data_IF_028401429055
#
_entry.id   IF_028401429055
#
_cell.length_a   1.000
_cell.length_b   1.000
_cell.length_c   1.000
_cell.angle_alpha   90.00
_cell.angle_beta   90.00
_cell.angle_gamma   90.00
#
_symmetry.space_group_name_H-M   'P 1'
#
loop_
_entity.id
_entity.type
_entity.pdbx_description
1 polymer ?
#
# COMPACT_ATOMS: atom_id res chain seq x y z
N UNK A 1 25.20 45.73 -6.66
CA UNK A 1 25.48 44.58 -6.08
C UNK A 1 24.29 43.71 -6.11
N UNK A 2 24.32 42.55 -7.18
CA UNK A 2 24.07 41.87 -7.71
C UNK A 2 23.18 40.72 -6.89
N UNK A 3 22.24 40.30 -6.72
CA UNK A 3 21.05 39.27 -6.06
C UNK A 3 21.85 37.98 -6.77
N UNK A 4 22.30 36.84 -5.51
CA UNK A 4 22.28 35.55 -5.68
C UNK A 4 20.85 34.93 -6.37
N UNK A 5 20.96 34.27 -7.17
CA UNK A 5 19.90 33.26 -7.64
C UNK A 5 19.60 32.15 -6.21
N UNK A 6 18.56 31.59 -5.79
CA UNK A 6 18.24 30.65 -4.96
C UNK A 6 17.47 29.62 -5.47
N UNK A 7 18.70 28.58 -6.09
CA UNK A 7 18.20 27.09 -6.75
C UNK A 7 17.72 26.52 -5.99
N UNK A 8 16.28 26.26 -5.58
CA UNK A 8 15.27 25.60 -5.18
C UNK A 8 15.19 24.23 -5.63
N UNK A 9 15.65 22.94 -5.35
CA UNK A 9 15.52 21.52 -5.90
C UNK A 9 14.71 21.27 -6.24
N UNK A 10 13.22 21.91 -6.16
CA UNK A 10 11.80 21.04 -6.67
C UNK A 10 11.31 21.69 -7.42
N UNK A 11 11.35 23.57 -7.82
CA UNK A 11 11.19 23.84 -9.09
C UNK A 11 12.30 23.19 -10.53
N UNK A 12 12.76 22.79 -10.57
CA UNK A 12 13.97 22.52 -11.41
C UNK A 12 13.19 21.02 -12.03
N UNK A 13 12.77 20.10 -10.94
CA UNK A 13 12.10 19.16 -11.63
C UNK A 13 10.41 18.89 -12.63
N UNK A 14 9.75 20.31 -12.32
CA UNK A 14 8.75 20.71 -13.00
C UNK A 14 8.78 21.50 -14.50
N UNK A 15 10.53 21.64 -14.23
CA UNK A 15 10.67 22.44 -15.64
C UNK A 15 11.22 21.61 -16.46
N UNK A 16 11.99 20.52 -15.92
CA UNK A 16 12.89 19.89 -17.01
C UNK A 16 11.90 18.67 -17.93
N UNK A 17 10.57 18.22 -16.99
CA UNK A 17 9.83 17.66 -17.28
C UNK A 17 8.88 18.36 -19.15
N UNK A 18 8.68 19.82 -18.85
CA UNK A 18 7.97 20.46 -19.85
C UNK A 18 9.06 20.63 -20.93
N UNK A 19 10.29 20.12 -20.83
CA UNK A 19 11.31 20.54 -22.34
C UNK A 19 10.92 18.98 -23.27
N UNK A 20 11.10 17.94 -22.59
CA UNK A 20 11.58 16.90 -22.84
C UNK A 20 9.64 16.24 -23.35
N UNK A 21 9.15 17.38 -23.87
CA UNK A 21 7.33 16.66 -24.45
C UNK A 21 7.25 17.52 -26.35
N UNK A 22 8.22 17.93 -26.09
CA UNK A 22 8.47 18.65 -27.59
C UNK A 22 8.90 17.99 -28.91
N UNK A 23 9.74 16.55 -28.57
CA UNK A 23 9.95 15.97 -29.72
C UNK A 23 9.74 14.61 -30.14
N UNK A 24 8.55 14.58 -31.69
CA UNK A 24 8.53 13.51 -32.18
C UNK A 24 7.49 13.13 -32.35
N UNK A 25 6.68 12.43 -33.53
CA UNK A 25 5.35 12.52 -34.13
C UNK A 25 4.65 11.41 -34.49
N UNK A 26 3.64 11.32 -34.74
CA UNK A 26 2.48 10.87 -35.43
C UNK A 26 2.91 9.90 -36.58
N UNK A 27 2.85 8.70 -36.47
CA UNK A 27 1.85 7.91 -37.42
C UNK A 27 1.37 6.29 -37.39
N UNK A 28 -0.33 6.79 -37.13
CA UNK A 28 -0.68 5.41 -37.19
C UNK A 28 -0.25 4.57 -38.45
N UNK A 29 -0.72 3.16 -38.57
CA UNK A 29 -1.47 2.23 -39.38
C UNK A 29 -2.09 1.24 -38.79
N UNK A 30 -3.74 0.78 -38.91
CA UNK A 30 -3.79 -0.25 -38.86
C UNK A 30 -4.22 -0.87 -39.65
N UNK A 31 -4.15 -2.38 -39.50
CA UNK A 31 -4.50 -3.65 -40.41
C UNK A 31 -4.94 -4.37 -39.69
N UNK A 32 -6.32 -4.53 -39.60
CA UNK A 32 -7.11 -5.39 -39.57
C UNK A 32 -6.73 -6.69 -40.51
N UNK A 33 -7.12 -8.21 -39.89
CA UNK A 33 -7.52 -9.34 -40.47
C UNK A 33 -8.07 -10.72 -39.40
N UNK A 34 -9.03 -10.63 -40.55
CA UNK A 34 -10.16 -11.90 -39.84
C UNK A 34 -9.41 -13.25 -39.83
N UNK A 35 -9.87 -14.21 -39.21
CA UNK A 35 -9.28 -16.34 -39.76
C UNK A 35 -9.56 -16.34 -39.03
N UNK A 36 -10.48 -17.30 -38.71
CA UNK A 36 -10.88 -18.36 -38.41
C UNK A 36 -11.23 -19.12 -39.53
N UNK A 37 -11.40 -20.45 -40.27
CA UNK A 37 -11.59 -21.94 -39.22
C UNK A 37 -10.99 -23.43 -39.47
N UNK A 38 -11.26 -24.62 -38.56
CA UNK A 38 -11.81 -25.60 -38.95
C UNK A 38 -10.71 -26.86 -39.14
N UNK A 39 -11.34 -27.63 -37.99
CA UNK A 39 -11.62 -29.33 -38.20
C UNK A 39 -9.89 -29.61 -38.13
N UNK A 40 -9.81 -30.84 -37.46
CA UNK A 40 -9.55 -32.13 -38.12
C UNK A 40 -9.38 -33.52 -36.98
N UNK A 41 -9.99 -34.17 -36.87
CA UNK A 41 -10.28 -35.46 -35.84
C UNK A 41 -9.74 -36.49 -35.47
N UNK A 42 -9.51 -36.85 -34.53
CA UNK A 42 -9.19 -38.76 -34.56
C UNK A 42 -9.60 -38.59 -32.81
N UNK A 43 -10.55 -39.71 -32.63
CA UNK A 43 -10.89 -41.01 -32.42
C UNK A 43 -9.69 -41.56 -31.56
N UNK A 44 -9.54 -42.99 -31.14
CA UNK A 44 -11.17 -43.47 -30.45
C UNK A 44 -10.13 -44.52 -29.44
N UNK A 45 -10.36 -45.21 -28.34
CA UNK A 45 -10.04 -46.23 -27.59
C UNK A 45 -10.30 -46.11 -25.93
N UNK A 46 -11.48 -46.13 -24.99
CA UNK A 46 -12.19 -47.39 -24.71
C UNK A 46 -11.70 -48.56 -23.57
N UNK A 47 -12.60 -48.22 -22.58
CA UNK A 47 -12.43 -49.41 -21.59
C UNK A 47 -12.01 -49.90 -20.82
N UNK A 48 -12.30 -49.77 -19.27
CA UNK A 48 -13.19 -50.40 -17.41
C UNK A 48 -11.97 -51.40 -17.40
N UNK A 49 -12.34 -52.10 -16.29
CA UNK A 49 -12.36 -51.60 -14.82
C UNK A 49 -11.70 -52.75 -13.78
N UNK A 50 -12.57 -52.36 -12.02
CA UNK A 50 -12.08 -53.08 -10.97
C UNK A 50 -10.34 -52.71 -10.91
N UNK A 51 -10.72 -52.48 -9.07
CA UNK A 51 -11.50 -52.54 -8.04
C UNK A 51 -10.55 -52.82 -6.38
N UNK A 52 -10.95 -51.78 -5.94
CA UNK A 52 -10.74 -51.67 -4.53
C UNK A 52 -9.57 -52.97 -3.97
N UNK A 53 -9.93 -52.24 -1.86
CA UNK A 53 -9.86 -51.02 -1.34
C UNK A 53 -8.05 -51.53 0.16
N UNK A 54 -8.78 -50.69 0.79
CA UNK A 54 -8.22 -50.33 2.06
C UNK A 54 -6.50 -50.03 2.33
N UNK A 55 -6.33 -48.91 3.15
CA UNK A 55 -6.20 -49.28 4.70
C UNK A 55 -6.97 -48.02 5.03
N UNK A 56 -7.69 -47.56 6.27
CA UNK A 56 -7.47 -46.84 7.39
C UNK A 56 -6.30 -47.31 8.57
N UNK A 57 -5.90 -46.46 9.58
CA UNK A 57 -5.90 -46.73 10.81
C UNK A 57 -7.03 -45.50 11.44
N UNK A 58 -7.99 -45.76 12.12
CA UNK A 58 -8.27 -44.96 13.63
C UNK A 58 -7.40 -45.45 14.86
N UNK A 59 -7.10 -44.48 15.61
CA UNK A 59 -7.58 -44.15 16.94
C UNK A 59 -7.01 -43.23 17.50
N UNK A 60 -7.29 -42.29 17.94
CA UNK A 60 -7.72 -41.68 19.43
C UNK A 60 -6.32 -41.60 20.11
N UNK A 61 -5.97 -40.51 20.86
CA UNK A 61 -6.37 -39.72 22.18
C UNK A 61 -5.61 -38.86 22.77
N UNK A 62 -6.31 -37.62 23.13
CA UNK A 62 -6.02 -36.46 24.31
C UNK A 62 -4.24 -36.71 24.83
N UNK A 63 -4.27 -35.14 24.39
CA UNK A 63 -3.01 -34.24 25.09
C UNK A 63 -4.11 -33.12 25.62
N UNK A 64 -4.70 -32.58 26.18
CA UNK A 64 -4.97 -31.29 26.82
C UNK A 64 -4.04 -31.24 27.74
N UNK A 65 -3.10 -29.96 26.57
CA UNK A 65 -2.11 -29.15 27.17
C UNK A 65 -2.83 -27.54 27.76
N UNK A 66 -3.68 -27.68 28.73
CA UNK A 66 -3.64 -26.31 29.35
C UNK A 66 -2.80 -25.52 29.71
N UNK A 67 -1.92 -24.60 28.99
CA UNK A 67 -1.14 -23.61 29.26
C UNK A 67 -2.00 -22.11 29.33
N UNK A 68 -2.71 -21.60 30.09
CA UNK A 68 -3.24 -20.91 30.70
C UNK A 68 -1.23 -20.22 31.49
N UNK A 69 -0.94 -19.38 30.66
CA UNK A 69 0.02 -18.48 31.71
C UNK A 69 0.25 -17.26 30.25
N UNK A 70 -0.95 -16.48 30.55
CA UNK A 70 -0.67 -15.20 30.06
C UNK A 70 -0.49 -14.15 31.24
N UNK A 71 1.32 -14.37 31.79
CA UNK A 71 1.32 -13.17 32.73
C UNK A 71 1.37 -12.00 31.53
N UNK A 72 0.61 -11.15 31.88
CA UNK A 72 0.56 -9.54 31.73
C UNK A 72 1.54 -9.25 32.92
N UNK A 73 2.83 -9.62 32.57
CA UNK A 73 3.57 -8.55 33.04
C UNK A 73 2.98 -7.28 32.20
N UNK A 74 2.53 -6.34 33.24
CA UNK A 74 3.51 -5.25 34.06
C UNK A 74 4.36 -4.67 33.35
N UNK A 75 4.73 -3.40 34.05
CA UNK A 75 5.67 -2.73 33.02
C UNK A 75 4.78 -1.58 32.03
N UNK A 76 4.07 -0.65 32.07
CA UNK A 76 4.14 0.57 32.08
C UNK A 76 5.39 1.27 32.12
N UNK A 77 6.37 0.84 30.68
CA UNK A 77 7.77 1.27 30.64
C UNK A 77 7.47 2.71 30.00
N UNK A 78 7.69 3.21 30.50
CA UNK A 78 8.43 5.20 30.24
C UNK A 78 9.18 5.29 28.81
N UNK A 79 10.00 4.49 28.16
CA UNK A 79 10.50 5.03 26.93
C UNK A 79 10.02 3.95 26.32
N UNK A 80 9.72 4.66 24.79
CA UNK A 80 9.38 4.24 23.77
C UNK A 80 10.43 3.03 22.86
N UNK A 81 9.93 1.64 23.25
CA UNK A 81 10.93 0.50 22.42
C UNK A 81 10.94 0.93 20.89
N UNK A 82 10.52 1.48 20.25
CA UNK A 82 9.89 2.16 18.59
C UNK A 82 10.29 3.08 18.07
N UNK A 83 10.97 4.01 19.09
CA UNK A 83 11.82 5.43 18.63
C UNK A 83 10.34 6.13 17.97
N UNK A 84 9.04 5.93 18.05
CA UNK A 84 8.00 7.00 17.62
C UNK A 84 8.34 8.59 17.76
N UNK A 85 7.80 9.19 17.06
CA UNK A 85 6.73 10.70 17.37
C UNK A 85 5.88 10.25 18.72
N UNK A 86 5.80 11.40 19.27
CA UNK A 86 4.73 11.85 20.11
C UNK A 86 3.71 11.77 19.71
N UNK A 87 2.99 12.21 18.40
CA UNK A 87 2.03 12.04 17.87
C UNK A 87 1.52 10.76 17.25
N UNK A 88 2.39 9.88 17.12
CA UNK A 88 1.89 8.48 16.29
C UNK A 88 1.85 7.76 17.82
N UNK A 89 2.44 7.98 18.59
CA UNK A 89 2.45 7.43 19.78
C UNK A 89 0.77 7.29 20.19
N UNK A 90 0.77 8.63 21.04
CA UNK A 90 -1.08 8.58 20.89
C UNK A 90 -2.05 8.31 19.98
N UNK A 91 -1.44 8.33 18.61
CA UNK A 91 -2.62 7.49 17.74
C UNK A 91 -2.56 5.87 17.76
N UNK A 92 -1.06 4.81 18.08
CA UNK A 92 -1.29 3.96 18.75
C UNK A 92 -1.77 3.46 19.83
N UNK A 93 -1.86 4.80 21.30
CA UNK A 93 -2.55 4.21 22.55
C UNK A 93 -4.44 4.45 22.15
N UNK A 94 -4.72 5.36 21.10
CA UNK A 94 -5.63 5.54 20.51
C UNK A 94 -6.66 4.04 20.00
N UNK A 95 -5.88 4.00 18.81
CA UNK A 95 -6.07 2.12 18.92
C UNK A 95 -6.13 1.44 19.16
N UNK A 96 -5.23 1.44 20.32
CA UNK A 96 -5.57 0.07 21.80
C UNK A 96 -6.54 0.09 22.47
N UNK A 97 -6.50 1.21 22.59
CA UNK A 97 -7.95 2.03 23.47
C UNK A 97 -9.38 1.30 23.14
N UNK A 98 -9.15 0.69 21.77
CA UNK A 98 -10.59 0.14 21.14
C UNK A 98 -10.68 -0.99 21.55
N UNK A 99 -11.65 -2.01 21.99
CA UNK A 99 -11.88 -3.17 21.91
C UNK A 99 -11.86 -4.17 21.36
N UNK A 100 -13.06 -3.44 20.51
CA UNK A 100 -13.92 -4.22 19.34
C UNK A 100 -13.22 -4.40 18.23
N UNK A 101 -12.33 -5.36 17.87
CA UNK A 101 -11.60 -4.93 16.10
C UNK A 101 -12.68 -4.89 15.30
N UNK A 102 -13.60 -4.62 14.93
CA UNK A 102 -14.35 -4.42 13.94
C UNK A 102 -14.81 -2.55 14.05
N UNK A 103 -14.92 -2.12 15.39
CA UNK A 103 -14.35 -0.45 15.58
C UNK A 103 -13.33 -0.36 14.96
N UNK A 104 -12.16 -0.79 15.43
CA UNK A 104 -10.73 0.09 15.24
C UNK A 104 -10.53 -0.50 13.35
N UNK A 105 -11.38 -1.13 12.55
CA UNK A 105 -11.33 -1.02 11.60
C UNK A 105 -12.14 0.04 10.88
N UNK A 106 -13.26 -0.27 11.01
CA UNK A 106 -14.03 1.32 10.92
C UNK A 106 -13.56 2.81 10.98
N UNK A 107 -12.38 2.88 11.98
CA UNK A 107 -11.87 3.76 12.58
C UNK A 107 -10.37 4.20 11.16
N UNK A 108 -10.05 3.36 10.98
CA UNK A 108 -8.96 3.15 10.13
C UNK A 108 -9.77 3.32 8.68
N UNK A 109 -10.78 2.88 8.04
CA UNK A 109 -11.53 3.13 7.47
C UNK A 109 -11.90 5.05 7.29
N UNK A 110 -12.41 4.92 8.49
CA UNK A 110 -12.62 6.91 8.66
C UNK A 110 -11.45 7.88 8.25
N UNK A 111 -10.21 7.10 9.18
CA UNK A 111 -9.34 8.07 8.09
C UNK A 111 -8.28 7.80 6.72
N UNK A 112 -8.92 7.24 6.40
CA UNK A 112 -8.41 7.02 5.00
C UNK A 112 -9.57 7.65 3.96
N UNK A 113 -10.58 8.24 4.31
CA UNK A 113 -11.49 8.93 3.79
C UNK A 113 -11.47 10.18 4.16
N UNK A 114 -10.37 10.51 4.85
CA UNK A 114 -9.96 12.20 5.78
C UNK A 114 -8.90 12.80 4.52
N UNK A 115 -8.04 12.00 4.42
CA UNK A 115 -7.26 11.79 3.30
C UNK A 115 -7.22 12.81 2.07
N UNK A 116 -6.60 14.15 1.76
CA UNK A 116 -6.54 14.96 0.49
C UNK A 116 -6.29 13.65 -0.55
N UNK A 117 -7.28 14.23 -1.56
CA UNK A 117 -6.42 13.32 -2.60
C UNK A 117 -5.91 13.97 -3.20
N UNK A 118 -4.80 12.83 -4.19
CA UNK A 118 -3.64 13.44 -4.61
C UNK A 118 -3.89 13.69 -5.97
N UNK A 119 -2.60 14.93 -6.23
CA UNK A 119 -2.98 15.30 -8.52
C UNK A 119 -2.94 13.74 -9.37
N UNK A 120 -2.99 14.24 -10.07
CA UNK A 120 -2.96 13.09 -11.02
C UNK A 120 -1.57 13.05 -11.45
N UNK A 121 -0.96 14.43 -11.57
CA UNK A 121 -0.06 14.52 -12.36
C UNK A 121 1.47 13.95 -10.84
N UNK A 122 1.25 13.49 -9.73
CA UNK A 122 2.07 13.14 -8.98
C UNK A 122 1.61 11.80 -8.76
N UNK A 123 1.09 10.70 -9.66
CA UNK A 123 0.90 9.59 -9.81
C UNK A 123 1.69 8.73 -10.48
N UNK A 124 2.85 9.32 -10.58
CA UNK A 124 4.11 8.75 -11.14
C UNK A 124 4.73 7.32 -10.77
N UNK A 125 5.46 6.78 -11.64
CA UNK A 125 6.01 5.38 -10.99
C UNK A 125 7.44 5.94 -10.33
N UNK A 126 7.80 6.82 -10.41
CA UNK A 126 8.61 7.42 -9.34
C UNK A 126 8.14 7.50 -7.58
N UNK A 127 6.81 7.72 -7.99
CA UNK A 127 6.32 8.09 -6.15
C UNK A 127 5.63 6.52 -6.25
N UNK A 128 5.64 5.78 -6.85
CA UNK A 128 5.00 4.05 -6.44
C UNK A 128 5.92 3.87 -5.63
N UNK A 129 4.87 3.11 -5.08
CA UNK A 129 5.77 2.34 -3.26
C UNK A 129 5.80 0.68 -3.83
N UNK A 130 6.94 0.22 -3.84
CA UNK A 130 7.01 -1.16 -4.77
C UNK A 130 6.65 -2.35 -3.72
N UNK A 131 6.33 -3.23 -3.34
CA UNK A 131 5.89 -4.62 -2.72
C UNK A 131 4.79 -4.17 -2.24
N UNK A 132 3.98 -3.33 -2.02
CA UNK A 132 2.44 -3.68 -1.34
C UNK A 132 1.47 -4.66 -2.78
N UNK A 133 0.73 -5.13 -1.83
CA UNK A 133 -0.30 -5.76 -2.57
C UNK A 133 -1.43 -4.73 -3.89
N UNK A 134 -1.71 -3.64 -2.67
CA UNK A 134 -2.53 -2.76 -3.22
C UNK A 134 -1.20 -1.41 -3.85
N UNK A 135 -1.67 -0.90 -4.98
CA UNK A 135 -0.82 0.33 -5.67
C UNK A 135 -1.14 1.57 -4.64
N UNK A 136 0.48 1.84 -4.29
CA UNK A 136 0.08 3.50 -3.51
C UNK A 136 1.15 3.77 -3.91
N UNK A 137 0.47 5.36 -3.45
CA UNK A 137 1.62 6.38 -4.27
C UNK A 137 2.14 7.74 -3.30
N UNK A 138 3.14 7.72 -3.02
CA UNK A 138 3.58 8.66 -1.53
C UNK A 138 4.32 9.60 -2.36
N UNK A 139 3.91 11.42 -2.62
CA UNK A 139 4.66 12.19 -3.08
C UNK A 139 4.70 13.36 -1.79
N UNK A 140 5.85 13.67 -1.93
CA UNK A 140 6.56 14.69 -0.63
C UNK A 140 6.90 16.22 -1.30
N UNK A 141 6.37 17.37 -0.34
CA UNK A 141 6.45 18.40 -0.95
C UNK A 141 7.32 19.07 0.39
N UNK A 142 8.19 19.46 -0.18
CA UNK A 142 8.61 20.94 0.84
C UNK A 142 8.05 22.34 0.93
N UNK A 143 7.55 22.71 1.79
CA UNK A 143 7.06 24.06 2.14
C UNK A 143 7.85 24.51 2.95
N UNK A 144 7.90 26.01 3.12
CA UNK A 144 8.31 26.89 4.23
C UNK A 144 7.15 27.18 5.02
N UNK A 145 7.53 26.75 6.47
CA UNK A 145 6.84 27.25 7.42
C UNK A 145 6.85 28.53 7.80
N UNK A 146 6.03 29.68 7.58
CA UNK A 146 6.13 30.85 7.85
C UNK A 146 5.97 31.45 9.24
N UNK A 147 5.40 30.62 9.85
CA UNK A 147 5.15 31.23 11.19
C UNK A 147 6.98 30.55 12.00
N UNK A 148 7.24 29.09 11.36
CA UNK A 148 8.22 29.14 12.16
C UNK A 148 10.10 29.41 11.87
N UNK A 149 9.59 29.42 9.92
CA UNK A 149 10.89 29.98 9.39
C UNK A 149 11.33 28.57 8.75
N UNK A 150 11.24 27.83 9.31
CA UNK A 150 11.83 26.65 8.85
C UNK A 150 11.34 25.75 7.51
N UNK A 151 12.40 24.88 7.04
CA UNK A 151 11.76 23.74 5.92
C UNK A 151 11.07 23.06 6.59
N UNK A 152 9.91 22.71 6.07
CA UNK A 152 9.23 21.37 6.44
C UNK A 152 8.47 20.17 4.95
N UNK A 153 8.59 19.19 5.67
CA UNK A 153 8.52 18.27 4.50
C UNK A 153 6.78 17.71 4.87
N UNK A 154 5.60 18.06 3.86
CA UNK A 154 4.81 17.48 4.11
C UNK A 154 4.40 16.39 2.92
N UNK A 155 4.11 15.47 3.96
CA UNK A 155 3.73 14.48 2.90
C UNK A 155 2.00 13.69 2.32
N UNK A 156 1.99 13.77 1.06
CA UNK A 156 0.83 13.40 0.46
C UNK A 156 0.73 11.61 -0.06
N UNK A 157 -0.44 11.18 0.23
CA UNK A 157 -0.46 9.92 0.23
C UNK A 157 -1.82 9.05 -0.77
N UNK A 158 -1.81 8.08 -1.23
CA UNK A 158 -3.34 7.47 -2.01
C UNK A 158 -2.53 5.98 -2.50
N UNK A 159 -3.76 5.67 -1.87
CA UNK A 159 -3.57 4.15 -2.49
C UNK A 159 -4.74 3.09 -2.90
N UNK A 160 -4.58 2.27 -3.64
CA UNK A 160 -6.14 2.09 -4.61
C UNK A 160 -6.88 0.99 -3.59
N UNK A 161 -6.87 0.53 -2.60
CA UNK A 161 -7.02 0.19 -1.46
C UNK A 161 -7.60 0.81 -0.36
N UNK A 162 -8.64 0.96 0.36
CA UNK A 162 -9.05 1.70 1.72
C UNK A 162 -8.24 1.38 2.78
N UNK A 163 -8.07 0.34 3.12
CA UNK A 163 -6.86 -0.49 4.27
C UNK A 163 -5.87 0.29 4.31
N UNK A 164 -5.20 -0.09 3.21
CA UNK A 164 -3.95 0.53 3.05
C UNK A 164 -3.95 2.42 3.08
N UNK A 165 -4.73 2.48 2.25
CA UNK A 165 -4.99 4.69 2.81
C UNK A 165 -5.28 4.72 3.90
N UNK A 166 -5.84 4.01 4.84
CA UNK A 166 -6.15 4.37 6.22
C UNK A 166 -4.78 4.28 6.97
N UNK A 167 -4.02 3.08 6.60
CA UNK A 167 -2.58 3.09 7.35
C UNK A 167 -1.55 4.05 6.77
N UNK A 168 -1.32 5.10 5.48
CA UNK A 168 -1.04 5.57 5.26
C UNK A 168 -1.60 7.11 5.88
N UNK A 169 -2.54 6.80 5.86
CA UNK A 169 -3.23 8.12 6.89
C UNK A 169 -2.84 7.97 8.11
N UNK A 170 -2.26 7.14 8.79
CA UNK A 170 -1.09 7.41 9.94
C UNK A 170 0.24 7.61 9.98
N UNK A 171 0.80 7.55 8.85
CA UNK A 171 1.97 7.75 8.58
C UNK A 171 2.61 9.28 8.18
N UNK A 172 1.34 9.64 7.46
CA UNK A 172 1.61 11.22 7.08
C UNK A 172 1.57 12.26 8.03
N UNK A 173 0.61 11.88 9.11
CA UNK A 173 0.47 12.61 10.34
C UNK A 173 1.48 13.13 11.37
#
# INVERSE_FOLDING_TARGET
MMARPTTSPRRSRALLVAIAALASPRSARCFTNNGSPSFVTSSAAAIRPRGSPFFLPSSSSSSLSKSLSLSATDEATTADPLGLTPELRRMTDAFASIPDEKMRYKQLLFMANQLPAISPDAMVPENKVPGCLSTVYVDAVMERDEERGEDVVKFLGESDGLLTKGLVALLVR
#
